data_IF_523740490342
#
_entry.id   IF_523740490342
#
_cell.length_a   1.000
_cell.length_b   1.000
_cell.length_c   1.000
_cell.angle_alpha   90.00
_cell.angle_beta   90.00
_cell.angle_gamma   90.00
#
_symmetry.space_group_name_H-M   'P 1'
#
loop_
_entity.id
_entity.type
_entity.pdbx_description
1 polymer ?
#
# COMPACT_ATOMS: atom_id res chain seq x y z
N UNK A 1 -21.07 22.27 -20.69
CA UNK A 1 -21.28 21.34 -22.13
C UNK A 1 -20.61 20.23 -21.91
N UNK A 2 -20.94 18.75 -21.16
CA UNK A 2 -20.15 17.79 -21.55
C UNK A 2 -20.90 16.98 -22.74
N UNK A 3 -20.91 17.13 -23.69
CA UNK A 3 -22.12 16.72 -24.53
C UNK A 3 -21.08 15.49 -25.55
N UNK A 4 -20.48 14.40 -25.23
CA UNK A 4 -20.26 12.98 -25.67
C UNK A 4 -19.21 12.00 -24.45
N UNK A 5 -19.53 11.60 -23.66
CA UNK A 5 -18.65 10.44 -22.74
C UNK A 5 -19.20 9.25 -24.37
N UNK A 6 -18.03 9.14 -24.70
CA UNK A 6 -17.82 7.88 -25.75
C UNK A 6 -17.29 7.00 -24.61
N UNK A 7 -18.14 6.05 -24.64
CA UNK A 7 -17.99 4.59 -23.83
C UNK A 7 -17.13 3.50 -24.58
N UNK A 8 -15.75 3.97 -24.50
CA UNK A 8 -14.73 3.41 -25.70
C UNK A 8 -14.99 1.81 -24.81
N UNK A 9 -15.92 0.44 -24.99
CA UNK A 9 -15.95 -0.50 -24.98
C UNK A 9 -14.31 -1.27 -25.20
N UNK A 10 -13.24 -0.72 -25.90
CA UNK A 10 -12.16 -1.25 -26.30
C UNK A 10 -11.15 -0.13 -25.85
N UNK A 11 -10.27 0.03 -25.19
CA UNK A 11 -9.46 1.20 -24.69
C UNK A 11 -7.90 0.70 -25.41
N UNK A 12 -7.59 -0.32 -25.46
CA UNK A 12 -6.71 -0.90 -26.10
C UNK A 12 -6.47 -0.58 -27.76
N UNK A 13 -7.73 -0.46 -28.52
CA UNK A 13 -8.26 -0.20 -29.88
C UNK A 13 -7.72 1.73 -29.91
N UNK A 14 -8.41 2.18 -28.58
CA UNK A 14 -8.58 3.43 -28.91
C UNK A 14 -6.92 3.98 -28.97
N UNK A 15 -5.72 3.49 -28.66
CA UNK A 15 -4.80 3.84 -27.92
C UNK A 15 -4.11 3.65 -29.42
N UNK A 16 -4.11 2.85 -29.88
CA UNK A 16 -3.68 2.46 -31.33
C UNK A 16 -4.25 3.08 -32.59
N UNK A 17 -5.45 4.03 -32.64
CA UNK A 17 -6.36 4.27 -33.48
C UNK A 17 -5.76 5.89 -33.17
N UNK A 18 -4.80 6.47 -31.98
CA UNK A 18 -4.37 7.75 -32.16
C UNK A 18 -5.59 8.93 -31.58
N UNK A 19 -6.84 8.24 -30.77
CA UNK A 19 -7.25 9.54 -29.76
C UNK A 19 -6.16 10.35 -28.78
N UNK A 20 -6.10 11.47 -29.17
CA UNK A 20 -5.43 12.24 -28.71
C UNK A 20 -5.97 13.03 -27.63
N UNK A 21 -7.44 13.15 -26.77
CA UNK A 21 -8.04 13.80 -26.16
C UNK A 21 -9.33 13.04 -25.66
N UNK A 22 -9.43 12.74 -24.46
CA UNK A 22 -10.84 12.17 -24.43
C UNK A 22 -10.74 12.04 -22.40
N UNK A 23 -11.71 11.78 -21.68
CA UNK A 23 -11.90 11.61 -20.40
C UNK A 23 -12.52 10.06 -20.63
N UNK A 24 -11.36 8.83 -19.84
CA UNK A 24 -11.30 7.66 -19.90
C UNK A 24 -11.97 7.15 -18.33
N UNK A 25 -12.91 6.83 -18.13
CA UNK A 25 -13.70 5.93 -17.04
C UNK A 25 -13.00 4.47 -17.04
N UNK A 26 -12.21 4.47 -16.40
CA UNK A 26 -11.80 3.42 -15.95
C UNK A 26 -12.37 2.40 -15.18
N UNK A 27 -13.19 1.44 -15.35
CA UNK A 27 -14.00 0.23 -14.87
C UNK A 27 -13.25 -0.77 -14.66
N UNK A 28 -12.88 -1.47 -15.97
CA UNK A 28 -12.62 -3.15 -15.57
C UNK A 28 -11.45 -3.73 -16.40
N UNK A 29 -10.25 -2.09 -16.56
CA UNK A 29 -8.97 -2.68 -16.98
C UNK A 29 -7.89 -3.51 -16.27
N UNK A 30 -7.16 -4.14 -16.29
CA UNK A 30 -6.30 -4.71 -15.34
C UNK A 30 -5.09 -3.53 -14.59
N UNK A 31 -4.70 -4.59 -13.58
CA UNK A 31 -3.77 -2.71 -13.37
C UNK A 31 -2.35 -2.94 -14.83
N UNK A 32 -2.21 -4.39 -14.99
CA UNK A 32 -0.74 -4.31 -15.97
C UNK A 32 -1.02 -3.47 -17.58
N UNK A 33 -2.24 -3.08 -17.77
CA UNK A 33 -2.52 -1.84 -18.42
C UNK A 33 -1.90 -0.92 -18.15
N UNK A 34 -2.24 -0.08 -17.36
CA UNK A 34 -1.67 0.75 -17.07
C UNK A 34 -0.22 1.30 -16.51
N UNK A 35 -0.13 0.32 -15.55
CA UNK A 35 1.45 -0.09 -14.51
C UNK A 35 2.25 -0.92 -15.12
N UNK A 36 2.69 -1.10 -16.44
CA UNK A 36 3.34 -1.66 -17.07
C UNK A 36 4.61 -1.51 -16.43
N UNK A 37 5.87 -1.95 -16.64
CA UNK A 37 7.28 -2.08 -16.03
C UNK A 37 7.52 -0.30 -16.70
N UNK A 38 7.43 -0.11 -17.70
CA UNK A 38 7.53 1.34 -18.60
C UNK A 38 7.18 2.61 -17.50
N UNK A 39 5.68 2.35 -17.22
CA UNK A 39 4.72 3.13 -16.44
C UNK A 39 5.12 3.32 -15.10
N UNK A 40 5.59 2.36 -14.70
CA UNK A 40 6.59 1.82 -12.94
C UNK A 40 7.39 2.63 -13.23
N UNK A 41 8.94 2.48 -14.08
CA UNK A 41 10.07 2.93 -14.07
C UNK A 41 9.93 4.31 -14.00
N UNK A 42 8.89 5.05 -14.86
CA UNK A 42 8.74 6.20 -14.62
C UNK A 42 8.37 6.69 -13.61
N UNK A 43 7.61 6.72 -13.23
CA UNK A 43 7.06 7.02 -11.46
C UNK A 43 7.61 6.60 -10.35
N UNK A 44 8.61 5.86 -10.36
CA UNK A 44 10.22 5.33 -9.83
C UNK A 44 10.94 6.68 -10.05
N UNK A 45 11.57 6.84 -11.37
CA UNK A 45 12.30 8.04 -11.27
C UNK A 45 11.47 9.42 -11.02
N UNK A 46 10.16 9.54 -11.33
CA UNK A 46 9.96 10.74 -10.92
C UNK A 46 10.07 10.76 -9.56
N UNK A 47 9.76 9.76 -8.73
CA UNK A 47 9.92 9.73 -7.25
C UNK A 47 10.97 9.91 -6.89
N UNK A 48 12.59 9.46 -7.02
CA UNK A 48 13.52 9.02 -7.14
C UNK A 48 14.44 10.81 -6.82
N UNK A 49 13.54 11.30 -7.94
CA UNK A 49 13.88 12.80 -8.27
C UNK A 49 13.97 13.68 -7.41
N UNK A 50 13.19 13.59 -7.02
CA UNK A 50 12.92 14.69 -5.81
C UNK A 50 13.02 14.49 -4.14
N UNK A 51 13.12 15.50 -3.84
CA UNK A 51 13.99 15.68 -2.31
C UNK A 51 13.24 14.44 -0.89
N UNK A 52 13.89 13.87 0.14
CA UNK A 52 12.87 12.95 0.89
C UNK A 52 12.84 13.34 2.12
N UNK A 53 11.47 13.55 2.78
CA UNK A 53 11.74 14.13 4.20
C UNK A 53 12.37 12.53 4.83
N UNK A 54 13.09 14.19 6.32
CA UNK A 54 13.44 12.92 7.25
C UNK A 54 12.62 12.00 7.68
N UNK A 55 12.61 10.66 8.27
CA UNK A 55 11.80 9.53 8.86
C UNK A 55 12.11 9.44 10.82
N UNK A 56 11.35 10.36 11.69
CA UNK A 56 11.88 9.95 12.91
C UNK A 56 12.06 8.50 13.54
N UNK A 57 12.45 7.69 13.97
CA UNK A 57 12.64 6.78 14.23
C UNK A 57 12.36 5.34 13.59
N UNK A 58 13.00 5.70 12.48
CA UNK A 58 13.27 4.63 11.01
C UNK A 58 14.65 4.39 11.15
N UNK A 59 14.92 2.91 11.46
CA UNK A 59 16.58 2.72 10.90
C UNK A 59 16.70 1.63 9.53
N UNK A 60 17.16 2.57 9.01
CA UNK A 60 17.45 2.14 7.82
C UNK A 60 18.56 0.85 7.56
N UNK A 61 19.48 0.78 8.62
CA UNK A 61 20.04 -0.91 8.27
C UNK A 61 19.27 -1.98 8.73
N UNK A 62 18.29 -1.64 9.83
CA UNK A 62 17.18 -2.87 9.91
C UNK A 62 16.90 -3.32 8.83
N UNK A 63 15.73 -4.67 9.13
CA UNK A 63 14.51 -4.83 7.62
C UNK A 63 13.38 -4.20 8.05
N UNK A 64 12.54 -3.02 7.48
CA UNK A 64 11.54 -2.61 8.02
C UNK A 64 10.15 -3.19 7.39
N UNK A 65 9.17 -3.92 8.08
CA UNK A 65 7.98 -3.95 7.82
C UNK A 65 7.05 -3.20 8.10
N UNK A 66 6.43 -2.55 7.45
CA UNK A 66 5.49 -1.10 7.43
C UNK A 66 4.08 -1.66 6.94
N UNK A 67 3.04 -1.52 8.32
CA UNK A 67 1.74 -1.56 8.09
C UNK A 67 1.25 -0.57 7.84
N UNK A 68 0.65 -0.03 6.86
CA UNK A 68 -0.92 1.11 6.77
C UNK A 68 -1.97 0.58 7.33
N UNK A 69 -2.67 0.87 8.27
CA UNK A 69 -3.77 0.88 8.89
C UNK A 69 -4.91 2.24 8.51
N UNK A 70 -5.73 1.90 7.36
CA UNK A 70 -6.90 2.64 7.25
C UNK A 70 -7.49 3.23 8.36
N UNK A 71 -7.60 4.24 9.09
CA UNK A 71 -8.44 4.32 10.37
C UNK A 71 -8.88 6.02 10.29
N UNK A 72 -9.38 6.30 11.69
CA UNK A 72 -9.64 8.27 11.14
C UNK A 72 -11.17 8.11 10.31
N UNK A 73 -11.22 8.39 9.21
CA UNK A 73 -12.39 8.67 8.59
C UNK A 73 -13.31 7.52 7.96
N UNK A 74 -12.18 6.43 8.20
CA UNK A 74 -13.00 4.89 7.50
C UNK A 74 -13.26 4.19 9.37
N UNK A 75 -13.95 3.49 9.30
CA UNK A 75 -14.87 2.88 10.32
C UNK A 75 -15.90 1.76 9.82
N UNK A 76 -16.08 0.35 10.74
CA UNK A 76 -16.58 -0.50 10.16
C UNK A 76 -18.15 -0.20 9.95
N UNK A 77 -18.77 0.66 10.76
CA UNK A 77 -20.26 1.09 10.18
C UNK A 77 -20.22 2.26 9.10
N UNK A 78 -19.64 3.15 8.75
CA UNK A 78 -19.89 4.29 7.62
C UNK A 78 -19.06 3.44 6.39
N UNK A 79 -17.77 2.78 6.08
CA UNK A 79 -17.45 2.17 5.05
C UNK A 79 -16.90 0.65 5.50
N UNK A 80 -17.88 -0.37 6.03
CA UNK A 80 -17.75 -1.70 6.16
C UNK A 80 -16.78 -2.53 5.02
N UNK A 81 -17.07 -2.04 3.63
CA UNK A 81 -15.86 -2.32 2.73
C UNK A 81 -14.29 -2.25 2.81
N UNK A 82 -14.11 -1.22 2.92
CA UNK A 82 -12.69 -0.39 3.24
C UNK A 82 -12.14 -0.78 4.84
N UNK A 83 -13.04 -1.17 6.02
CA UNK A 83 -12.65 -1.24 6.79
C UNK A 83 -12.06 -3.00 7.10
N UNK A 84 -10.96 -3.15 8.30
CA UNK A 84 -10.60 -4.26 8.59
C UNK A 84 -10.49 -4.18 10.22
N UNK A 85 -10.48 -5.86 10.46
CA UNK A 85 -10.62 -5.51 11.75
C UNK A 85 -9.09 -5.05 12.58
N UNK A 86 -8.52 -4.99 13.88
CA UNK A 86 -6.93 -4.94 14.59
C UNK A 86 -6.85 -6.94 13.97
N UNK A 87 -8.07 -7.67 14.37
CA UNK A 87 -7.70 -9.24 14.39
C UNK A 87 -7.04 -9.27 12.77
N UNK A 88 -7.74 -8.77 12.12
CA UNK A 88 -7.52 -8.96 10.55
C UNK A 88 -5.81 -8.71 10.35
N UNK A 89 -5.60 -7.01 11.04
CA UNK A 89 -4.22 -7.15 10.85
C UNK A 89 -3.04 -7.75 11.53
N UNK A 90 -3.36 -7.92 12.83
CA UNK A 90 -2.86 -9.19 13.55
C UNK A 90 -2.69 -10.57 12.88
N UNK A 91 -3.59 -10.84 12.32
CA UNK A 91 -3.85 -12.03 11.62
C UNK A 91 -2.55 -11.92 10.02
N UNK A 92 -2.60 -11.06 9.74
CA UNK A 92 -1.95 -10.49 8.56
C UNK A 92 -0.54 -10.48 8.68
N UNK A 93 -0.64 -9.57 9.68
CA UNK A 93 1.09 -9.15 9.74
C UNK A 93 1.76 -10.38 10.83
N UNK A 94 0.92 -11.44 11.14
CA UNK A 94 1.75 -13.09 12.11
C UNK A 94 1.94 -13.91 10.58
N UNK A 95 1.12 -13.91 9.67
CA UNK A 95 1.31 -14.67 8.14
C UNK A 95 2.94 -13.82 7.49
N UNK A 96 2.64 -12.88 7.55
CA UNK A 96 3.90 -11.90 7.01
C UNK A 96 4.69 -12.55 7.56
N UNK A 97 5.42 -11.93 9.06
CA UNK A 97 6.36 -12.69 9.85
C UNK A 97 6.71 -14.07 9.32
N UNK A 98 5.62 -15.18 9.69
CA UNK A 98 5.53 -15.97 8.97
C UNK A 98 6.92 -16.44 7.61
N UNK A 99 5.97 -15.81 6.78
CA UNK A 99 6.11 -15.92 5.25
C UNK A 99 7.88 -15.24 4.89
N UNK A 100 7.96 -14.20 5.55
CA UNK A 100 9.37 -13.32 5.10
C UNK A 100 10.29 -13.61 6.31
N UNK A 101 10.03 -14.35 7.56
CA UNK A 101 10.94 -14.29 8.31
C UNK A 101 12.30 -15.25 8.46
N UNK A 102 12.43 -15.92 7.99
CA UNK A 102 13.80 -16.71 8.42
C UNK A 102 14.65 -16.18 7.42
N UNK A 103 15.38 -15.58 7.80
CA UNK A 103 16.56 -15.45 7.41
C UNK A 103 17.42 -16.91 7.69
N UNK A 104 19.35 -17.04 6.83
CA UNK A 104 19.69 -18.11 6.46
C UNK A 104 19.77 -18.85 8.01
N UNK A 105 19.58 -18.67 9.49
CA UNK A 105 20.18 -18.71 10.75
C UNK A 105 18.55 -18.90 11.49
N UNK A 106 17.12 -19.12 10.73
CA UNK A 106 15.97 -19.21 11.32
C UNK A 106 15.57 -17.57 12.41
N UNK A 107 16.41 -16.75 12.43
CA UNK A 107 16.28 -15.35 13.63
C UNK A 107 14.84 -15.17 12.81
N UNK A 108 13.84 -14.67 13.59
CA UNK A 108 12.94 -13.04 13.18
C UNK A 108 13.81 -12.16 13.74
N UNK A 109 14.87 -11.93 14.19
CA UNK A 109 15.55 -11.18 15.25
C UNK A 109 16.09 -9.70 14.67
N UNK A 110 15.28 -9.05 13.67
CA UNK A 110 15.83 -8.22 12.88
C UNK A 110 14.97 -7.60 11.98
N UNK A 111 13.95 -7.28 11.97
CA UNK A 111 12.60 -6.18 11.48
C UNK A 111 12.10 -5.47 12.37
N UNK A 112 11.98 -4.26 12.53
CA UNK A 112 11.46 -3.70 13.12
C UNK A 112 10.16 -3.65 12.32
N UNK A 113 8.73 -3.56 13.13
CA UNK A 113 7.18 -3.03 12.84
C UNK A 113 6.87 -1.48 13.06
N UNK A 114 6.86 -1.14 12.02
CA UNK A 114 5.88 -0.31 11.88
C UNK A 114 4.62 0.54 11.82
N UNK A 115 3.61 0.92 12.45
CA UNK A 115 2.54 1.01 11.59
C UNK A 115 2.05 2.47 11.56
N UNK A 116 1.82 2.56 10.44
CA UNK A 116 1.09 3.73 9.98
C UNK A 116 -0.54 4.20 9.63
N UNK A 117 -0.95 5.13 10.85
CA UNK A 117 -2.23 5.18 10.57
C UNK A 117 -2.63 6.33 11.06
N UNK A 118 -3.85 7.19 11.29
CA UNK A 118 -4.28 8.49 11.83
C UNK A 118 -5.43 7.58 13.41
N UNK A 119 -5.26 8.23 14.53
CA UNK A 119 -5.90 8.02 15.71
C UNK A 119 -4.66 8.02 16.75
N UNK A 120 -5.57 8.30 17.81
CA UNK A 120 -5.02 7.78 19.42
C UNK A 120 -3.90 6.42 19.59
N UNK A 121 -3.12 6.46 20.68
CA UNK A 121 -2.68 4.59 20.69
C UNK A 121 -3.17 4.03 21.56
N UNK A 122 -4.32 4.42 21.73
CA UNK A 122 -5.06 3.35 22.81
C UNK A 122 -6.19 2.74 21.34
N UNK A 123 -6.17 2.92 20.05
CA UNK A 123 -7.24 2.53 19.26
C UNK A 123 -6.10 1.85 18.88
N UNK A 124 -5.11 1.38 18.74
CA UNK A 124 -3.70 0.17 18.33
C UNK A 124 -3.36 -1.07 19.30
N UNK A 125 -4.05 -0.75 20.37
CA UNK A 125 -3.62 -1.81 21.70
C UNK A 125 -3.66 -3.22 21.80
N UNK A 126 -4.40 -3.31 20.49
CA UNK A 126 -5.06 -5.10 20.65
C UNK A 126 -3.48 -5.60 19.89
N UNK A 127 -2.84 -5.06 19.27
CA UNK A 127 -1.65 -5.00 18.05
C UNK A 127 -0.44 -4.54 18.76
N UNK A 128 -0.60 -3.84 20.12
CA UNK A 128 0.70 -3.60 20.78
C UNK A 128 0.58 -4.56 22.25
N UNK A 129 -0.14 -4.85 22.83
CA UNK A 129 -0.71 -6.44 23.23
C UNK A 129 0.30 -7.33 22.31
N UNK A 130 0.34 -7.77 20.97
CA UNK A 130 0.80 -9.33 20.62
C UNK A 130 1.76 -8.68 20.16
N UNK A 131 2.76 -7.68 20.06
CA UNK A 131 3.88 -6.76 19.23
C UNK A 131 4.22 -5.89 20.30
N UNK A 132 4.69 -5.52 21.60
CA UNK A 132 5.31 -4.78 22.36
C UNK A 132 6.00 -3.62 21.44
N UNK A 133 7.06 -4.19 20.43
CA UNK A 133 8.15 -3.16 19.86
C UNK A 133 7.49 -2.69 18.47
N UNK A 134 6.48 -2.95 18.77
CA UNK A 134 5.49 -1.93 17.22
C UNK A 134 5.55 -0.53 17.44
N UNK A 135 6.48 0.16 16.39
CA UNK A 135 6.53 1.25 16.56
C UNK A 135 5.42 2.45 15.67
N UNK A 136 4.49 2.66 16.77
CA UNK A 136 3.64 3.66 15.56
C UNK A 136 3.83 5.09 15.80
N UNK A 137 3.31 5.38 14.52
CA UNK A 137 3.36 6.45 13.46
C UNK A 137 1.91 7.03 13.04
N UNK A 138 1.42 7.81 14.56
CA UNK A 138 -0.03 7.94 14.22
C UNK A 138 0.36 9.88 13.72
N UNK A 139 -0.38 9.96 13.00
CA UNK A 139 -0.87 10.67 12.37
C UNK A 139 0.06 12.19 11.97
N UNK A 140 1.06 11.71 11.52
CA UNK A 140 2.53 11.82 10.72
C UNK A 140 2.22 12.94 9.65
N UNK A 141 3.19 13.61 8.89
CA UNK A 141 3.16 14.50 8.14
C UNK A 141 2.53 12.80 6.40
N UNK A 142 2.03 13.70 6.06
CA UNK A 142 1.59 12.68 4.63
C UNK A 142 2.79 12.36 3.87
N UNK A 143 3.67 12.96 3.19
CA UNK A 143 5.03 12.86 3.02
C UNK A 143 5.99 11.28 3.75
N UNK A 144 5.87 12.12 4.82
CA UNK A 144 6.64 10.98 5.67
C UNK A 144 6.10 9.44 5.73
N UNK A 145 4.81 9.59 5.87
CA UNK A 145 4.07 8.38 5.79
C UNK A 145 4.08 7.78 4.42
N UNK A 146 4.16 8.45 3.53
CA UNK A 146 4.31 8.25 1.58
C UNK A 146 5.55 7.19 1.33
N UNK A 147 6.63 8.06 2.00
CA UNK A 147 8.22 7.82 2.23
C UNK A 147 8.62 6.66 2.80
N UNK A 148 7.94 6.84 4.10
CA UNK A 148 8.12 5.08 4.43
C UNK A 148 7.51 3.77 3.84
N UNK A 149 5.91 4.16 3.45
CA UNK A 149 5.60 2.90 2.73
C UNK A 149 6.22 2.85 0.93
N UNK A 150 6.89 3.56 1.11
CA UNK A 150 7.60 3.32 -0.19
C UNK A 150 9.41 2.90 0.13
N UNK A 151 9.69 3.18 0.75
CA UNK A 151 10.57 2.35 1.01
C UNK A 151 11.27 1.15 1.98
N UNK A 152 10.01 0.75 2.91
CA UNK A 152 9.78 -0.52 3.06
C UNK A 152 10.67 -1.57 2.31
N UNK A 153 10.82 -2.36 3.35
CA UNK A 153 11.74 -4.10 3.04
C UNK A 153 10.42 -4.58 2.66
N UNK A 154 9.04 -4.43 3.56
CA UNK A 154 7.95 -5.57 3.66
C UNK A 154 6.45 -3.90 3.48
N UNK A 155 6.02 -3.90 2.61
CA UNK A 155 4.74 -3.18 2.80
C UNK A 155 3.68 -3.84 2.72
N UNK A 156 2.99 -3.77 4.09
CA UNK A 156 1.80 -4.34 4.14
C UNK A 156 0.71 -3.80 3.89
N UNK A 157 -0.37 -3.86 2.93
CA UNK A 157 -1.38 -2.61 2.37
C UNK A 157 -2.64 -2.77 3.20
N UNK A 158 -3.18 -1.65 3.35
CA UNK A 158 -4.81 -1.57 3.68
C UNK A 158 -5.39 -1.33 2.48
N UNK A 159 -6.61 -1.12 2.46
CA UNK A 159 -8.01 -0.42 1.32
C UNK A 159 -7.45 0.62 0.94
N UNK A 160 -6.68 1.31 0.44
CA UNK A 160 -6.29 2.79 0.52
C UNK A 160 -5.37 3.24 -0.88
N UNK A 161 -6.39 4.26 -1.56
CA UNK A 161 -5.77 4.49 -2.51
C UNK A 161 -4.31 5.01 -2.76
N UNK A 162 -3.84 5.68 -1.53
CA UNK A 162 -3.10 6.57 -0.83
C UNK A 162 -1.77 5.21 -0.91
N UNK A 163 -2.05 4.19 -0.10
CA UNK A 163 -0.67 3.16 0.16
C UNK A 163 -0.56 2.14 -1.53
N UNK A 164 -1.92 2.09 -1.99
CA UNK A 164 -1.74 1.27 -3.24
C UNK A 164 -0.49 2.28 -4.30
N UNK A 165 -0.87 3.90 -4.12
CA UNK A 165 0.28 4.75 -5.05
C UNK A 165 1.29 4.21 -4.48
N UNK A 166 1.72 4.22 -3.29
CA UNK A 166 3.04 4.13 -2.42
C UNK A 166 3.44 2.33 -2.86
N UNK A 167 2.87 1.34 -2.99
CA UNK A 167 2.79 0.36 -3.63
C UNK A 167 3.44 0.27 -4.85
N UNK A 168 2.78 0.82 -5.79
CA UNK A 168 3.40 0.87 -7.00
C UNK A 168 4.92 1.62 -7.76
N UNK A 169 5.45 2.48 -6.70
CA UNK A 169 6.57 2.96 -6.47
C UNK A 169 7.48 1.80 -5.48
N UNK A 170 6.67 1.41 -4.38
CA UNK A 170 7.65 0.51 -3.99
C UNK A 170 8.23 -0.92 -4.52
N UNK A 171 9.99 -0.82 -4.51
CA UNK A 171 11.09 -1.77 -5.46
C UNK A 171 11.02 -3.13 -4.50
N UNK A 172 10.41 -3.82 -3.39
CA UNK A 172 10.80 -4.41 -2.33
C UNK A 172 9.32 -5.30 -2.36
N UNK A 173 9.05 -6.18 -1.20
CA UNK A 173 7.86 -6.85 -1.02
C UNK A 173 6.49 -6.32 -0.59
N UNK A 174 5.36 -6.08 -1.42
CA UNK A 174 4.14 -5.82 -1.41
C UNK A 174 2.74 -6.70 -0.97
N UNK A 175 2.56 -6.82 -0.07
CA UNK A 175 1.61 -7.91 0.59
C UNK A 175 0.21 -6.66 0.25
N UNK A 176 -0.44 -6.85 -0.79
CA UNK A 176 -2.24 -6.87 -0.38
C UNK A 176 -3.19 -7.82 0.67
N UNK A 177 -3.92 -6.75 1.24
CA UNK A 177 -4.83 -7.63 1.85
C UNK A 177 -5.82 -8.19 0.63
N UNK A 178 -6.06 -9.74 0.62
CA UNK A 178 -7.28 -10.20 -0.12
C UNK A 178 -8.41 -10.15 0.46
N UNK A 179 -8.53 -10.04 1.82
CA UNK A 179 -9.50 -10.21 2.26
C UNK A 179 -10.95 -9.61 2.37
N UNK A 180 -11.51 -8.43 1.31
CA UNK A 180 -12.49 -7.97 0.35
C UNK A 180 -12.56 -7.49 -1.00
N UNK A 181 -13.86 -7.07 -1.38
CA UNK A 181 -13.80 -6.61 -2.75
C UNK A 181 -13.33 -4.90 -2.52
N UNK A 182 -12.01 -4.46 -2.89
CA UNK A 182 -11.36 -3.52 -3.85
C UNK A 182 -11.31 -3.28 -4.90
N UNK A 183 -11.73 -1.80 -5.17
CA UNK A 183 -11.64 -1.63 -6.46
C UNK A 183 -9.92 -1.52 -7.16
N UNK A 184 -9.20 -1.56 -6.85
CA UNK A 184 -8.00 -1.69 -7.17
C UNK A 184 -7.80 -3.66 -7.13
N UNK A 185 -6.72 -3.54 -8.58
CA UNK A 185 -6.18 -4.90 -8.56
C UNK A 185 -5.20 -5.05 -7.82
N UNK A 186 -4.68 -5.69 -7.22
CA UNK A 186 -3.21 -5.85 -7.25
C UNK A 186 -1.94 -5.91 -8.61
N UNK A 187 -1.09 -5.95 -8.25
CA UNK A 187 0.41 -6.18 -9.08
C UNK A 187 0.06 -7.49 -9.84
N UNK A 188 0.67 -8.48 -10.57
CA UNK A 188 1.55 -9.81 -10.22
C UNK A 188 2.29 -9.53 -9.29
N UNK A 189 3.19 -8.78 -9.23
CA UNK A 189 4.35 -9.04 -8.23
C UNK A 189 4.24 -8.73 -6.66
N UNK A 190 2.69 -8.86 -6.66
CA UNK A 190 2.40 -8.93 -5.38
C UNK A 190 2.02 -9.82 -4.63
N UNK A 191 2.12 -10.13 -3.13
CA UNK A 191 1.77 -11.03 -2.88
C UNK A 191 0.58 -10.90 -1.74
N UNK A 192 -0.64 -11.73 -2.47
CA UNK A 192 -1.93 -11.53 -1.74
C UNK A 192 -2.06 -13.05 -1.05
N UNK A 193 -2.30 -12.32 0.38
CA UNK A 193 -2.40 -13.20 2.25
C UNK A 193 -4.06 -12.95 2.51
#
# INVERSE_FOLDING_TARGET
>A
KYSSIQKISNYENSLVNGVQEGYFVHGSLSPEFFYNDKALTILREIYDSKSKPDIPNYEPSKKNIVLHMRRGDVNASKYPSRWSSDQDYINLLRKTIENIGKDENDNIANYEIHILSEGEPELFKALTDVYPDIKLHLSIDIQQTFHMMVIADVLIMSKSSFCYAAGLINKNKVIANNQTRWWHKPLKTWSII
#
